data_IF_007334095570
#
_entry.id   IF_007334095570
#
_cell.length_a   1.000
_cell.length_b   1.000
_cell.length_c   1.000
_cell.angle_alpha   90.00
_cell.angle_beta   90.00
_cell.angle_gamma   90.00
#
_symmetry.space_group_name_H-M   'P 1'
#
loop_
_entity.id
_entity.type
_entity.pdbx_description
1 polymer ?
#
# COMPACT_ATOMS: atom_id res chain seq x y z
N UNK A 1 4.75 13.90 18.57
CA UNK A 1 4.85 13.08 17.90
C UNK A 1 3.71 12.84 16.80
N UNK A 2 3.97 13.17 15.34
CA UNK A 2 2.44 13.37 14.83
C UNK A 2 2.72 12.03 14.52
N UNK A 3 1.00 12.14 13.42
CA UNK A 3 0.21 11.20 13.09
C UNK A 3 -0.06 11.31 11.92
N UNK A 4 0.06 10.34 11.29
CA UNK A 4 -0.15 10.20 9.90
C UNK A 4 -1.25 10.56 9.12
N UNK A 5 -1.84 11.29 8.65
CA UNK A 5 -3.01 11.38 7.85
C UNK A 5 -3.14 10.94 6.49
N UNK A 6 -4.38 10.42 6.24
CA UNK A 6 -4.80 9.94 5.09
C UNK A 6 -5.63 11.27 4.52
N UNK A 7 -5.55 10.87 3.35
CA UNK A 7 -6.59 11.34 2.86
C UNK A 7 -6.64 10.85 0.83
N UNK A 8 -7.73 11.32 0.45
CA UNK A 8 -8.24 10.72 -0.71
C UNK A 8 -9.38 11.61 -1.30
N UNK A 9 -10.35 11.30 -3.05
CA UNK A 9 -10.90 12.02 -3.53
C UNK A 9 -12.13 11.31 -3.00
N UNK A 10 -13.58 11.52 -2.76
CA UNK A 10 -14.22 11.03 -2.49
C UNK A 10 -14.97 9.95 -3.51
N UNK A 11 -14.99 10.63 -5.11
CA UNK A 11 -15.43 10.24 -5.85
C UNK A 11 -14.25 8.89 -6.39
N UNK A 12 -12.86 9.04 -6.87
CA UNK A 12 -12.07 8.31 -7.03
C UNK A 12 -12.21 6.93 -5.60
N UNK A 13 -12.45 7.63 -4.16
CA UNK A 13 -12.50 6.03 -3.62
C UNK A 13 -13.82 5.57 -3.66
N UNK A 14 -15.16 6.01 -4.24
CA UNK A 14 -16.42 5.77 -4.10
C UNK A 14 -16.09 4.80 -6.15
N UNK A 15 -15.33 4.59 -6.97
CA UNK A 15 -14.74 4.44 -8.04
C UNK A 15 -14.27 3.16 -7.68
N UNK A 16 -13.20 3.69 -6.99
CA UNK A 16 -12.00 2.62 -6.28
C UNK A 16 -13.06 1.00 -5.54
N UNK A 17 -13.96 1.70 -5.34
CA UNK A 17 -14.81 0.46 -4.75
C UNK A 17 -16.01 -0.43 -5.21
N UNK A 18 -16.00 0.39 -6.12
CA UNK A 18 -17.15 -0.48 -7.06
C UNK A 18 -16.28 -1.34 -7.97
N UNK A 19 -14.59 -1.01 -8.63
CA UNK A 19 -14.54 -1.73 -9.54
C UNK A 19 -13.62 -2.42 -8.86
N UNK A 20 -12.91 -2.65 -7.09
CA UNK A 20 -12.19 -3.09 -7.03
C UNK A 20 -12.69 -4.22 -5.99
N UNK A 21 -13.82 -3.86 -5.00
CA UNK A 21 -13.98 -4.05 -3.84
C UNK A 21 -13.63 -3.72 -2.89
N UNK A 22 -12.78 -2.45 -3.05
CA UNK A 22 -11.92 -2.01 -1.48
C UNK A 22 -12.17 -0.60 -1.54
N UNK A 23 -12.44 -0.06 -0.03
CA UNK A 23 -12.63 1.26 0.45
C UNK A 23 -11.34 1.21 0.61
N UNK A 24 -11.13 3.06 0.67
CA UNK A 24 -9.74 3.84 0.48
C UNK A 24 -9.71 3.75 2.37
N UNK A 25 -11.06 3.93 2.76
CA UNK A 25 -10.32 3.90 4.36
C UNK A 25 -10.26 2.19 4.95
N UNK A 26 -10.05 0.86 4.07
CA UNK A 26 -9.85 -0.01 4.39
C UNK A 26 -8.53 -0.22 4.36
N UNK A 27 -8.05 0.62 3.42
CA UNK A 27 -6.70 0.75 2.50
C UNK A 27 -5.72 0.90 3.64
N UNK A 28 -5.91 2.13 4.70
CA UNK A 28 -5.09 3.03 5.27
C UNK A 28 -4.50 1.77 6.44
N UNK A 29 -5.19 0.68 6.01
CA UNK A 29 -4.97 -0.67 7.63
C UNK A 29 -3.32 -1.23 7.21
N UNK A 30 -2.98 -1.25 5.24
CA UNK A 30 -2.23 -1.84 4.80
C UNK A 30 -0.70 -1.12 5.48
N UNK A 31 -0.97 -0.03 5.94
CA UNK A 31 0.51 1.04 6.33
C UNK A 31 0.40 0.51 7.78
N UNK A 32 -0.62 -0.29 8.32
CA UNK A 32 -0.05 -0.41 10.07
C UNK A 32 0.38 -1.67 9.77
N UNK A 33 0.73 -2.69 9.21
CA UNK A 33 0.82 -4.15 8.56
C UNK A 33 2.59 -3.92 8.97
N UNK A 34 3.05 -4.47 10.25
CA UNK A 34 4.34 -4.21 10.50
C UNK A 34 5.86 -4.73 9.73
N UNK A 35 5.19 -5.58 8.55
CA UNK A 35 5.27 -6.32 7.63
C UNK A 35 5.50 -5.82 5.88
N UNK A 36 4.81 -4.53 6.43
CA UNK A 36 4.65 -3.84 5.08
C UNK A 36 5.72 -3.48 4.45
N UNK A 37 5.53 -3.88 2.75
CA UNK A 37 6.69 -3.04 1.73
C UNK A 37 6.30 -1.93 1.24
N UNK A 38 7.21 -1.06 1.32
CA UNK A 38 6.88 0.55 0.93
C UNK A 38 7.90 0.64 -0.36
N UNK A 39 7.25 0.82 -2.06
CA UNK A 39 7.93 0.70 -2.91
C UNK A 39 8.15 1.82 -3.65
N UNK A 40 8.78 2.61 -4.61
CA UNK A 40 8.17 3.82 -5.69
C UNK A 40 7.72 2.85 -6.71
N UNK A 41 6.79 3.87 -7.87
CA UNK A 41 6.71 3.16 -8.88
C UNK A 41 6.94 4.02 -9.84
N UNK A 42 7.93 3.55 -10.48
CA UNK A 42 9.00 4.34 -11.36
C UNK A 42 8.27 4.32 -12.56
N UNK A 43 7.71 4.19 -13.22
CA UNK A 43 7.16 3.78 -14.12
C UNK A 43 5.77 5.47 -14.41
N UNK A 44 5.46 5.19 -13.15
CA UNK A 44 4.57 6.78 -13.15
C UNK A 44 4.75 7.78 -12.21
N UNK A 45 6.23 8.03 -11.76
CA UNK A 45 6.43 9.10 -10.90
C UNK A 45 6.99 10.29 -11.80
N UNK A 46 6.01 10.91 -12.94
CA UNK A 46 7.18 11.61 -13.35
C UNK A 46 7.07 13.12 -13.22
N UNK A 47 5.32 13.38 -12.81
CA UNK A 47 5.56 14.60 -11.66
C UNK A 47 5.53 14.76 -10.53
N UNK A 48 5.11 13.92 -10.33
CA UNK A 48 4.94 13.32 -8.89
C UNK A 48 5.30 11.90 -8.32
N UNK A 49 5.99 11.58 -7.40
CA UNK A 49 6.34 10.53 -6.90
C UNK A 49 5.45 9.37 -6.47
N UNK A 50 5.50 8.70 -7.18
CA UNK A 50 4.01 7.92 -6.60
C UNK A 50 4.74 6.29 -6.41
N UNK A 51 4.21 5.75 -5.03
CA UNK A 51 4.41 4.68 -4.34
C UNK A 51 3.04 3.49 -4.66
N UNK A 52 4.00 2.16 -4.34
CA UNK A 52 3.08 1.59 -3.81
C UNK A 52 3.59 1.12 -2.15
N UNK A 53 2.19 0.54 -1.30
CA UNK A 53 2.17 -0.22 -0.26
C UNK A 53 1.78 -1.16 0.04
N UNK A 54 2.43 -2.67 0.05
CA UNK A 54 1.63 -4.11 -0.27
C UNK A 54 1.87 -4.15 1.59
N UNK A 55 0.17 -4.24 1.82
CA UNK A 55 0.41 -5.09 3.45
C UNK A 55 -0.73 -5.75 3.60
N UNK A 56 -0.63 -6.56 4.61
CA UNK A 56 -2.16 -7.58 5.10
C UNK A 56 -2.99 -7.09 5.70
N UNK A 57 -4.20 -7.00 5.07
CA UNK A 57 -5.55 -6.13 5.36
C UNK A 57 -6.66 -7.38 5.32
N UNK A 58 -6.92 -8.01 6.42
CA UNK A 58 -7.86 -9.09 6.33
C UNK A 58 -7.08 -10.29 5.73
N UNK A 59 -7.29 -10.83 5.39
CA UNK A 59 -6.92 -12.30 5.07
C UNK A 59 -5.83 -11.88 3.49
N UNK A 60 -5.79 -10.80 3.01
CA UNK A 60 -5.29 -10.92 2.00
C UNK A 60 -4.03 -9.52 1.81
N UNK A 61 -2.97 -10.22 0.66
CA UNK A 61 -1.98 -8.78 0.56
C UNK A 61 -2.84 -7.68 -0.21
N UNK A 62 -3.14 -6.28 0.40
CA UNK A 62 -3.44 -5.35 -0.41
C UNK A 62 -2.13 -4.44 -0.68
N UNK A 63 -2.86 -4.19 -2.04
CA UNK A 63 -1.53 -3.03 -2.88
C UNK A 63 -2.58 -1.39 -2.70
N UNK A 64 -1.73 -0.61 -2.09
CA UNK A 64 -2.36 0.66 -2.30
C UNK A 64 -1.37 1.62 -3.05
N UNK A 65 -1.69 2.25 -3.84
CA UNK A 65 -1.37 3.30 -4.83
C UNK A 65 -1.54 4.42 -3.62
N UNK A 66 -0.43 5.32 -3.64
CA UNK A 66 -0.50 6.41 -2.99
C UNK A 66 0.63 7.59 -3.14
N UNK A 67 0.64 9.13 -2.92
CA UNK A 67 1.86 10.03 -2.87
C UNK A 67 1.47 10.96 -1.95
N UNK A 68 3.09 10.79 -1.29
CA UNK A 68 3.25 11.53 -0.11
C UNK A 68 3.05 13.39 -0.46
N UNK A 69 2.20 13.80 0.57
CA UNK A 69 2.42 15.11 0.32
C UNK A 69 2.33 15.70 1.78
N UNK A 70 3.98 16.10 1.91
CA UNK A 70 4.24 16.27 3.36
C UNK A 70 4.01 15.22 4.45
N UNK A 71 3.24 15.60 5.46
CA UNK A 71 2.91 14.37 6.37
C UNK A 71 1.68 13.38 6.30
N UNK A 72 1.15 13.44 4.49
CA UNK A 72 -0.20 13.11 4.05
C UNK A 72 -0.05 12.32 3.46
N UNK A 73 -0.11 11.06 3.33
CA UNK A 73 -0.76 10.13 2.74
C UNK A 73 -1.95 9.99 1.96
N UNK A 74 -1.76 10.08 -0.15
CA UNK A 74 -2.72 10.71 -0.44
C UNK A 74 -2.93 9.30 -1.23
N UNK A 75 -4.06 8.79 -0.74
CA UNK A 75 -4.50 7.40 -1.80
C UNK A 75 -5.19 7.35 -2.89
N UNK A 76 -4.69 6.69 -3.89
CA UNK A 76 -5.68 6.95 -5.07
C UNK A 76 -6.01 5.62 -5.80
N UNK A 77 -5.81 4.63 -5.20
CA UNK A 77 -5.78 3.21 -6.14
C UNK A 77 -5.67 1.85 -5.19
N UNK A 78 -6.75 1.07 -4.72
CA UNK A 78 -6.19 0.22 -3.92
C UNK A 78 -6.78 -1.07 -4.42
N UNK A 79 -6.64 -2.42 -4.55
CA UNK A 79 -7.17 -3.79 -4.78
C UNK A 79 -5.96 -4.62 -4.43
N UNK A 80 -6.32 -6.03 -4.83
CA UNK A 80 -6.06 -7.62 -4.03
C UNK A 80 -5.34 -7.86 -5.06
N UNK A 81 -4.09 -7.90 -5.66
CA UNK A 81 -3.73 -8.11 -6.77
C UNK A 81 -2.52 -8.99 -6.60
N UNK A 82 -2.49 -10.31 -7.46
CA UNK A 82 -1.43 -11.26 -7.21
C UNK A 82 -0.34 -10.60 -7.39
N UNK A 83 0.19 -9.56 -8.19
CA UNK A 83 1.94 -9.43 -8.51
C UNK A 83 2.05 -8.44 -6.94
N UNK A 84 0.79 -7.63 -5.84
CA UNK A 84 1.81 -7.02 -4.52
C UNK A 84 2.03 -7.79 -3.81
N UNK A 85 0.92 -9.16 -3.68
CA UNK A 85 1.69 -10.19 -2.83
C UNK A 85 2.41 -11.18 -3.24
N UNK A 86 2.85 -11.25 -4.68
CA UNK A 86 3.96 -11.99 -4.80
C UNK A 86 5.14 -10.93 -4.55
N UNK A 87 5.26 -9.43 -4.43
CA UNK A 87 6.51 -9.08 -3.91
C UNK A 87 6.34 -8.85 -2.47
N UNK A 88 5.29 -8.79 -1.60
CA UNK A 88 5.32 -8.94 -0.20
C UNK A 88 5.66 -10.21 0.31
N UNK A 89 5.41 -10.93 -0.33
CA UNK A 89 5.52 -12.63 0.21
C UNK A 89 7.29 -12.75 -0.33
N UNK A 90 7.67 -12.53 -1.11
CA UNK A 90 9.12 -12.78 -1.22
C UNK A 90 10.20 -11.62 -0.35
N UNK A 91 9.93 -10.45 -0.39
CA UNK A 91 10.51 -9.51 0.42
C UNK A 91 10.25 -9.81 1.63
N UNK A 92 9.54 -10.56 2.53
CA UNK A 92 9.44 -11.23 3.75
C UNK A 92 9.88 -12.63 3.97
N UNK A 93 9.74 -13.04 2.66
CA UNK A 93 10.57 -14.22 2.97
C UNK A 93 12.43 -14.39 3.22
N UNK A 94 12.77 -13.04 2.42
CA UNK A 94 14.34 -13.06 2.36
C UNK A 94 14.55 -12.01 3.73
N UNK A 95 13.74 -11.40 4.08
CA UNK A 95 14.12 -10.78 6.00
C UNK A 95 14.32 -12.16 6.93
N UNK A 96 13.08 -12.77 6.06
CA UNK A 96 13.13 -13.76 7.77
C UNK A 96 14.42 -15.01 7.35
N UNK A 97 14.57 -15.21 6.40
CA UNK A 97 15.71 -16.13 6.31
C UNK A 97 16.87 -15.39 6.55
N UNK A 98 17.21 -13.72 6.60
CA UNK A 98 18.47 -13.38 6.82
C UNK A 98 18.80 -13.73 8.41
N UNK A 99 18.14 -13.44 9.41
CA UNK A 99 18.74 -13.56 10.72
C UNK A 99 18.45 -14.78 11.19
N UNK A 100 18.00 -15.77 10.84
CA UNK A 100 17.66 -16.85 10.95
C UNK A 100 18.73 -17.58 12.02
N UNK A 101 19.71 -17.38 11.92
CA UNK A 101 20.75 -17.81 12.08
C UNK A 101 21.07 -18.45 12.85
N UNK A 102 21.11 -18.86 13.54
CA UNK A 102 21.82 -18.81 14.77
C UNK A 102 22.62 -19.82 15.42
#
# INVERSE_FOLDING_TARGET
MAKTRFEWDTKKGQENEDKHGVAFGLAQFAFVDPNRVIAEDLSHSSNEKRHYCFGLVDDGVLTVRFVYRGDVIRIFGAGYWRKGKQIYERENQVHKRTPRKA
#
